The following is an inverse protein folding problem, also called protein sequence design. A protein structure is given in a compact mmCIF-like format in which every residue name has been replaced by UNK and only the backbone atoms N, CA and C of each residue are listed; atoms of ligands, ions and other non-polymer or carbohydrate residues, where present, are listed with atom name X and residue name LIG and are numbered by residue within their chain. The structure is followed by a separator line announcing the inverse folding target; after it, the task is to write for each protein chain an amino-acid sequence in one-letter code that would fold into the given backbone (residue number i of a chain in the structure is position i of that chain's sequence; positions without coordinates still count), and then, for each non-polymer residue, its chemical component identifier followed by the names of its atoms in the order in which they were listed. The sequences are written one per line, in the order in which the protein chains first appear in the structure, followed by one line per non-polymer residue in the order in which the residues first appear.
data_IF_637889001786
#
_entry.id   IF_637889001786
#
_cell.length_a   1.000
_cell.length_b   1.000
_cell.length_c   1.000
_cell.angle_alpha   90.00
_cell.angle_beta   90.00
_cell.angle_gamma   90.00
#
_symmetry.space_group_name_H-M   'P 1'
#
loop_
_entity.id
_entity.type
_entity.pdbx_description
1 polymer ?
#
# COMPACT_ATOMS: atom_id res chain seq x y z
N UNK A 1 86.13 15.23 -4.78
CA UNK A 1 85.05 14.62 -5.49
C UNK A 1 85.26 13.21 -4.58
N UNK A 2 84.02 12.48 -3.77
CA UNK A 2 82.67 12.72 -4.06
C UNK A 2 81.96 12.11 -2.76
N UNK A 3 80.97 13.45 -2.57
CA UNK A 3 80.31 12.88 -1.27
C UNK A 3 79.00 11.85 -2.36
N UNK A 4 78.25 10.89 -1.15
CA UNK A 4 77.88 9.88 -1.36
C UNK A 4 76.58 9.59 -0.23
N UNK A 5 75.44 10.44 -0.57
CA UNK A 5 74.26 10.24 0.24
C UNK A 5 73.71 9.64 0.73
N UNK A 6 72.70 9.21 2.19
CA UNK A 6 71.61 8.56 2.25
C UNK A 6 70.63 8.29 1.33
N UNK A 7 70.30 6.67 2.09
CA UNK A 7 68.83 6.63 1.77
C UNK A 7 67.78 5.57 2.81
N UNK A 8 67.55 6.41 3.37
CA UNK A 8 66.26 5.76 4.76
C UNK A 8 64.94 5.10 3.99
N UNK A 9 64.69 3.93 4.20
CA UNK A 9 63.37 3.75 3.69
C UNK A 9 61.96 3.83 4.70
N UNK A 10 61.57 4.76 4.36
CA UNK A 10 60.22 4.95 5.32
C UNK A 10 59.07 3.87 4.93
N UNK A 11 59.09 3.49 5.22
CA UNK A 11 57.21 2.41 4.84
C UNK A 11 56.57 2.82 5.85
N UNK A 12 55.58 3.28 4.73
CA UNK A 12 54.02 3.81 5.11
C UNK A 12 53.22 2.77 4.98
N UNK A 13 52.93 2.76 6.34
CA UNK A 13 51.68 1.68 6.48
C UNK A 13 50.11 2.25 6.41
N UNK A 14 49.77 2.17 4.96
CA UNK A 14 48.44 2.73 4.85
C UNK A 14 47.66 2.15 5.94
N UNK A 15 47.12 2.94 6.69
CA UNK A 15 45.52 2.72 7.25
C UNK A 15 44.35 2.68 6.61
N UNK A 16 44.32 1.63 5.89
CA UNK A 16 42.68 1.48 5.65
C UNK A 16 41.67 1.55 6.37
N UNK A 17 41.29 2.78 6.67
CA UNK A 17 40.10 3.21 7.50
C UNK A 17 39.14 2.95 6.52
N UNK A 18 38.28 1.63 6.95
CA UNK A 18 37.36 0.81 6.31
C UNK A 18 36.06 1.51 7.76
N UNK A 19 35.93 2.78 6.91
CA UNK A 19 34.27 3.42 7.46
C UNK A 19 33.46 2.44 7.10
N UNK A 20 32.94 1.52 8.16
CA UNK A 20 32.29 0.36 8.20
C UNK A 20 30.76 1.71 8.19
N UNK A 21 29.82 1.71 7.05
CA UNK A 21 28.63 2.35 6.74
C UNK A 21 27.82 1.73 7.70
N UNK A 22 27.77 1.82 8.93
CA UNK A 22 26.55 1.47 10.05
C UNK A 22 25.05 1.65 9.09
N UNK A 23 24.58 1.02 7.90
CA UNK A 23 23.55 0.94 7.60
C UNK A 23 22.08 1.40 8.84
N UNK A 24 21.76 2.43 9.07
CA UNK A 24 21.03 3.12 10.18
C UNK A 24 19.95 2.53 9.80
N UNK A 25 19.07 1.97 10.62
CA UNK A 25 17.64 1.16 10.63
C UNK A 25 16.92 2.47 10.58
N UNK A 26 16.21 2.99 9.51
CA UNK A 26 15.25 3.89 9.36
C UNK A 26 14.34 4.01 9.91
N UNK A 27 13.84 4.78 11.12
CA UNK A 27 12.47 4.93 11.59
C UNK A 27 10.87 4.74 10.50
N UNK A 28 10.00 3.92 10.98
CA UNK A 28 9.32 4.36 9.97
C UNK A 28 8.66 5.87 10.52
N UNK A 29 8.43 7.09 9.77
CA UNK A 29 7.97 8.03 9.71
C UNK A 29 6.60 8.08 9.20
N UNK A 30 5.42 8.44 10.53
CA UNK A 30 4.32 8.45 10.38
C UNK A 30 3.52 10.17 10.41
N UNK A 31 2.87 10.50 9.41
CA UNK A 31 1.65 11.63 8.85
C UNK A 31 0.58 11.27 8.74
N UNK A 32 -0.06 11.93 9.92
CA UNK A 32 -1.38 12.35 9.91
C UNK A 32 -2.35 13.53 9.44
N UNK A 33 -2.94 12.66 8.32
CA UNK A 33 -3.40 13.66 7.33
C UNK A 33 -4.57 14.46 7.70
N UNK A 34 -5.61 15.58 8.57
CA UNK A 34 -6.16 16.42 9.19
C UNK A 34 -7.14 16.68 7.84
N UNK A 35 -6.54 17.77 7.34
CA UNK A 35 -7.23 18.54 5.76
C UNK A 35 -6.24 17.75 4.22
N UNK A 36 -6.60 18.11 3.31
CA UNK A 36 -6.18 17.46 2.50
C UNK A 36 -6.36 18.37 1.30
N UNK A 37 -6.40 20.09 1.37
CA UNK A 37 -7.02 20.89 -0.12
C UNK A 37 -6.57 20.41 -1.42
N UNK A 38 -5.18 20.05 -1.40
CA UNK A 38 -5.17 19.67 -2.92
C UNK A 38 -5.49 18.40 -3.58
N UNK A 39 -6.02 17.23 -2.22
CA UNK A 39 -6.76 16.45 -2.67
C UNK A 39 -5.33 15.28 -2.87
N UNK A 40 -4.34 15.63 -2.43
CA UNK A 40 -3.20 14.61 -3.23
C UNK A 40 -2.81 13.25 -2.25
N UNK A 41 -3.57 12.81 -1.09
CA UNK A 41 -3.05 11.92 -0.46
C UNK A 41 -4.41 11.38 -0.70
N UNK A 42 -5.48 12.12 -0.52
CA UNK A 42 -6.90 10.95 -0.73
C UNK A 42 -7.28 10.89 -2.11
N UNK A 43 -6.15 10.94 -3.57
CA UNK A 43 -6.08 11.05 -4.57
C UNK A 43 -5.71 9.16 -4.88
N UNK A 44 -4.89 9.25 -3.59
CA UNK A 44 -3.88 8.16 -3.51
C UNK A 44 -4.24 6.95 -3.11
N UNK A 45 -5.23 7.69 -1.63
CA UNK A 45 -5.98 6.00 -1.41
C UNK A 45 -7.24 5.90 -2.01
N UNK A 46 -7.96 6.93 -3.26
CA UNK A 46 -8.67 6.57 -3.97
C UNK A 46 -8.29 5.38 -5.27
N UNK A 47 -7.01 5.69 -5.32
CA UNK A 47 -6.26 5.05 -6.16
C UNK A 47 -6.13 3.58 -5.92
N UNK A 48 -6.28 2.98 -4.55
CA UNK A 48 -6.43 1.98 -4.18
C UNK A 48 -7.63 1.18 -3.74
N UNK A 49 -8.58 1.96 -4.07
CA UNK A 49 -9.82 1.65 -3.45
C UNK A 49 -10.70 1.00 -5.03
N UNK A 50 -10.52 2.25 -5.96
CA UNK A 50 -11.00 2.36 -7.04
C UNK A 50 -10.21 0.82 -8.03
N UNK A 51 -9.57 0.13 -8.18
CA UNK A 51 -9.68 -0.97 -8.46
C UNK A 51 -9.72 -2.06 -7.90
N UNK A 52 -9.48 -2.48 -6.68
CA UNK A 52 -10.98 -3.49 -6.13
C UNK A 52 -12.08 -3.18 -5.70
N UNK A 53 -12.69 -1.94 -5.84
CA UNK A 53 -14.46 -1.65 -5.72
C UNK A 53 -14.91 -2.35 -7.23
N UNK A 54 -14.48 -1.84 -8.20
CA UNK A 54 -14.61 -2.20 -9.63
C UNK A 54 -14.25 -3.98 -9.66
N UNK A 55 -13.26 -4.07 -10.04
CA UNK A 55 -13.20 -5.61 -9.94
C UNK A 55 -14.68 -6.76 -9.43
N UNK A 56 -14.76 -5.95 -7.72
CA UNK A 56 -15.66 -6.78 -7.37
C UNK A 56 -17.49 -6.06 -7.19
N UNK A 57 -17.51 -4.81 -7.99
CA UNK A 57 -18.54 -4.59 -8.68
C UNK A 57 -19.14 -5.82 -9.79
N UNK A 58 -17.83 -6.34 -10.61
CA UNK A 58 -18.00 -6.93 -11.85
C UNK A 58 -18.01 -8.45 -11.27
N UNK A 59 -17.25 -8.80 -10.30
CA UNK A 59 -17.58 -10.32 -9.89
C UNK A 59 -18.56 -10.63 -9.09
N UNK A 60 -19.40 -9.20 -8.45
CA UNK A 60 -20.72 -9.55 -8.29
C UNK A 60 -21.88 -9.88 -9.15
N UNK A 61 -21.52 -8.74 -9.92
CA UNK A 61 -22.75 -8.90 -11.16
C UNK A 61 -22.77 -10.49 -11.84
N UNK A 62 -20.99 -10.89 -12.22
CA UNK A 62 -21.49 -12.15 -12.61
C UNK A 62 -21.76 -13.06 -12.27
N UNK A 63 -21.71 -13.57 -10.58
CA UNK A 63 -22.18 -14.11 -9.71
C UNK A 63 -23.72 -14.06 -9.57
N UNK A 64 -24.26 -12.86 -9.59
CA UNK A 64 -25.59 -13.08 -9.56
C UNK A 64 -26.69 -13.83 -11.31
N UNK A 65 -25.68 -13.85 -12.04
CA UNK A 65 -26.57 -13.95 -13.48
C UNK A 65 -27.96 -13.35 -13.93
N UNK A 66 -27.74 -12.09 -13.60
CA UNK A 66 -28.96 -11.41 -14.01
C UNK A 66 -29.84 -11.18 -13.09
N UNK A 67 -29.97 -11.92 -11.78
CA UNK A 67 -30.97 -12.21 -10.85
C UNK A 67 -30.39 -10.62 -10.20
N UNK A 68 -31.80 -9.67 -9.62
CA UNK A 68 -31.56 -8.76 -8.88
C UNK A 68 -31.49 -8.72 -7.65
N UNK A 69 -31.08 -8.12 -6.72
CA UNK A 69 -30.39 -7.60 -4.98
C UNK A 69 -31.72 -7.04 -4.90
N UNK A 70 -31.97 -6.71 -3.36
CA UNK A 70 -32.53 -5.96 -2.57
C UNK A 70 -31.51 -4.82 -2.04
N UNK A 71 -31.64 -4.14 -0.92
CA UNK A 71 -30.71 -3.23 -0.46
C UNK A 71 -30.05 -3.78 0.70
N UNK A 72 -30.81 -4.76 1.88
CA UNK A 72 -30.05 -5.24 2.17
C UNK A 72 -28.94 -6.64 1.95
N UNK A 73 -29.48 -7.56 1.15
CA UNK A 73 -28.63 -8.59 0.13
C UNK A 73 -27.65 -7.73 0.00
N UNK A 74 -27.40 -6.61 -0.54
CA UNK A 74 -26.35 -5.65 -1.53
C UNK A 74 -25.91 -5.34 0.24
N UNK A 75 -26.37 -4.41 0.94
CA UNK A 75 -25.42 -3.93 2.25
C UNK A 75 -24.68 -4.82 2.56
N UNK A 76 -24.79 -6.47 2.52
CA UNK A 76 -23.79 -7.43 3.31
C UNK A 76 -22.25 -7.28 2.54
N UNK A 77 -22.81 -7.37 0.93
CA UNK A 77 -21.40 -7.22 0.17
C UNK A 77 -20.75 -5.64 0.43
N UNK A 78 -21.66 -4.20 0.28
CA UNK A 78 -20.79 -3.36 0.40
C UNK A 78 -20.24 -3.02 1.51
N UNK A 79 -20.61 -3.05 2.77
CA UNK A 79 -20.30 -3.37 4.25
C UNK A 79 -18.70 -3.35 4.10
N UNK A 80 -17.95 -4.67 3.47
CA UNK A 80 -16.74 -5.13 3.25
C UNK A 80 -15.66 -3.87 2.65
N UNK A 81 -16.31 -3.17 1.64
CA UNK A 81 -15.57 -1.78 1.04
C UNK A 81 -15.69 -0.56 2.51
N UNK A 82 -16.86 -0.58 2.19
CA UNK A 82 -17.32 0.72 3.63
C UNK A 82 -16.36 0.52 5.19
N UNK A 83 -16.07 -0.43 5.48
CA UNK A 83 -15.28 -0.69 6.88
C UNK A 83 -13.25 -1.35 6.48
N UNK A 84 -13.18 -1.46 4.82
CA UNK A 84 -12.13 -1.43 5.03
C UNK A 84 -11.14 -0.10 4.97
N UNK A 85 -9.91 -1.11 5.44
CA UNK A 85 -8.94 0.07 5.43
C UNK A 85 -7.88 -0.36 3.57
N UNK A 86 -7.87 0.90 2.68
CA UNK A 86 -7.13 0.65 1.85
C UNK A 86 -5.71 1.41 1.86
N UNK A 87 -4.89 0.83 1.26
CA UNK A 87 -3.73 1.06 0.99
C UNK A 87 -2.96 1.61 -0.30
N UNK A 88 -2.42 2.65 -0.87
CA UNK A 88 -1.58 2.55 -1.73
C UNK A 88 -0.12 2.96 -0.82
N UNK A 89 0.99 2.28 -2.12
CA UNK A 89 2.32 2.34 -1.61
C UNK A 89 3.00 2.96 -2.86
N UNK A 90 3.98 3.72 -3.09
CA UNK A 90 4.56 4.15 -4.03
C UNK A 90 5.78 3.38 -3.82
N UNK A 91 6.99 2.40 -4.45
CA UNK A 91 8.29 1.83 -4.17
C UNK A 91 9.17 2.80 -5.10
N UNK A 92 10.07 3.39 -4.84
CA UNK A 92 11.15 4.25 -5.46
C UNK A 92 12.49 3.36 -5.51
N UNK A 93 13.12 2.93 -6.34
CA UNK A 93 14.39 2.11 -6.38
C UNK A 93 14.90 2.54 -7.14
N UNK A 94 16.33 2.11 -7.01
CA UNK A 94 17.32 2.58 -8.52
C UNK A 94 18.37 0.68 -8.92
N UNK A 95 18.36 1.08 -9.77
CA UNK A 95 19.17 0.10 -10.73
C UNK A 95 19.96 1.09 -11.96
N UNK A 96 21.12 0.72 -11.78
CA UNK A 96 22.54 1.23 -12.51
C UNK A 96 22.26 2.83 -12.02
N UNK A 97 21.72 3.53 -11.29
CA UNK A 97 21.71 4.76 -11.50
C UNK A 97 20.58 5.58 -11.68
N UNK A 98 19.55 4.58 -12.32
CA UNK A 98 18.37 5.02 -13.14
C UNK A 98 17.07 4.94 -11.65
N UNK A 99 16.24 5.77 -11.73
CA UNK A 99 15.63 5.43 -10.42
C UNK A 99 13.89 5.00 -11.61
N UNK A 100 13.54 4.31 -10.55
CA UNK A 100 12.47 3.33 -11.10
C UNK A 100 11.46 3.03 -9.70
N UNK A 101 10.26 2.94 -10.28
CA UNK A 101 8.86 3.09 -9.62
C UNK A 101 7.98 2.34 -9.71
N UNK A 102 7.44 1.15 -8.49
CA UNK A 102 6.20 0.92 -8.59
C UNK A 102 5.23 0.65 -7.62
N UNK A 103 3.73 0.80 -8.05
CA UNK A 103 2.82 1.31 -6.93
C UNK A 103 2.65 0.20 -6.65
N UNK A 104 1.89 -0.65 -5.51
CA UNK A 104 1.32 -1.15 -4.76
C UNK A 104 -0.06 -0.63 -4.14
N UNK A 105 -1.21 -1.71 -4.27
CA UNK A 105 -2.58 -1.35 -3.88
C UNK A 105 -3.17 -2.43 -3.08
N UNK A 106 -3.59 -2.09 -1.83
CA UNK A 106 -3.72 -3.20 -0.75
C UNK A 106 -5.35 -3.00 -0.62
N UNK A 107 -6.22 -4.15 0.21
CA UNK A 107 -7.65 -3.61 0.68
C UNK A 107 -7.63 -4.61 1.91
N UNK A 108 -7.74 -4.20 3.10
CA UNK A 108 -7.36 -4.74 4.39
C UNK A 108 -8.16 -6.09 4.55
N UNK A 109 -8.83 -7.20 5.04
CA UNK A 109 -9.55 -8.56 5.07
C UNK A 109 -9.40 -9.21 4.19
N UNK A 110 -10.04 -10.24 3.90
CA UNK A 110 -10.16 -11.09 3.05
C UNK A 110 -10.26 -10.48 1.47
N UNK A 111 -8.64 -11.13 0.68
CA UNK A 111 -8.91 -10.88 -0.88
C UNK A 111 -10.20 -11.15 -1.98
N UNK A 112 -11.01 -11.75 -1.37
CA UNK A 112 -12.22 -11.92 -2.13
C UNK A 112 -13.10 -11.98 -0.87
N UNK A 113 -13.89 -10.90 -1.76
CA UNK A 113 -15.41 -10.50 -0.65
C UNK A 113 -16.29 -11.52 -0.64
N UNK A 114 -16.99 -11.62 0.52
CA UNK A 114 -18.47 -11.85 0.50
C UNK A 114 -19.52 -11.57 -0.38
N UNK A 115 -19.78 -12.73 -0.84
CA UNK A 115 -21.06 -12.29 -1.97
C UNK A 115 -22.34 -11.53 -0.98
N UNK A 116 -22.20 -11.95 0.65
CA UNK A 116 -23.51 -11.34 1.16
C UNK A 116 -24.95 -11.87 0.97
N UNK A 117 -24.90 -12.75 0.01
CA UNK A 117 -26.71 -13.66 -0.25
C UNK A 117 -26.25 -15.15 -0.02
N UNK A 118 -27.02 -15.77 0.61
CA UNK A 118 -26.81 -17.11 0.75
C UNK A 118 -26.89 -18.41 -0.13
N UNK A 119 -26.28 -19.16 -0.30
CA UNK A 119 -26.20 -19.86 -1.41
C UNK A 119 -25.66 -19.66 -2.42
N UNK A 120 -25.28 -18.28 -2.71
CA UNK A 120 -25.07 -17.56 -3.85
C UNK A 120 -23.30 -18.16 -4.03
N UNK A 121 -22.74 -18.74 -5.35
CA UNK A 121 -21.63 -19.11 -5.34
C UNK A 121 -20.95 -18.11 -6.66
N UNK A 122 -19.70 -17.51 -6.28
CA UNK A 122 -19.07 -17.10 -7.73
C UNK A 122 -18.99 -18.05 -8.71
N UNK A 123 -18.63 -17.33 -10.01
CA UNK A 123 -18.24 -18.66 -11.10
C UNK A 123 -17.16 -18.70 -11.33
N UNK A 124 -16.37 -17.21 -10.94
CA UNK A 124 -14.86 -16.86 -11.00
C UNK A 124 -14.07 -16.55 -9.96
N UNK A 125 -13.28 -16.98 -10.08
CA UNK A 125 -12.49 -16.04 -9.09
C UNK A 125 -12.18 -15.03 -8.69
N UNK A 126 -12.41 -14.00 -7.86
CA UNK A 126 -12.27 -12.29 -7.69
C UNK A 126 -10.90 -11.65 -8.68
N UNK A 127 -10.08 -12.25 -8.35
CA UNK A 127 -8.70 -11.99 -9.29
C UNK A 127 -8.72 -11.86 -10.71
N UNK A 128 -9.87 -13.13 -11.26
CA UNK A 128 -9.76 -12.70 -12.38
C UNK A 128 -10.61 -11.17 -13.32
N UNK A 129 -10.81 -10.51 -12.26
CA UNK A 129 -11.67 -9.54 -12.83
C UNK A 129 -10.94 -8.15 -12.80
N UNK A 130 -9.66 -8.37 -12.00
CA UNK A 130 -8.87 -7.57 -12.04
C UNK A 130 -8.03 -7.07 -13.57
N UNK A 131 -8.42 -5.79 -13.68
CA UNK A 131 -7.15 -5.55 -15.25
C UNK A 131 -5.83 -5.44 -14.98
N UNK A 132 -5.32 -6.34 -16.11
CA UNK A 132 -3.89 -6.23 -16.52
C UNK A 132 -2.95 -4.80 -16.28
N UNK A 133 -2.64 -4.51 -15.39
CA UNK A 133 -2.29 -2.93 -15.10
C UNK A 133 -0.62 -3.30 -14.65
N UNK A 134 0.11 -1.94 -14.45
CA UNK A 134 1.27 -2.14 -14.16
C UNK A 134 1.37 -1.77 -12.72
N UNK A 135 0.28 -1.54 -11.89
CA UNK A 135 0.24 -1.40 -10.57
C UNK A 135 0.11 -2.82 -10.11
N UNK A 136 0.39 -3.04 -8.72
CA UNK A 136 0.41 -4.41 -8.44
C UNK A 136 -0.85 -4.46 -7.39
N UNK A 137 -1.83 -5.22 -7.10
CA UNK A 137 -2.79 -5.77 -6.12
C UNK A 137 -1.84 -6.39 -5.07
N UNK A 138 -1.60 -6.18 -4.43
CA UNK A 138 -1.06 -6.64 -2.91
C UNK A 138 -2.14 -8.10 -2.30
N UNK A 139 -1.71 -8.86 -1.97
CA UNK A 139 -3.17 -10.27 -1.82
C UNK A 139 -2.30 -10.65 -0.24
N UNK A 140 -3.35 -11.21 0.76
CA UNK A 140 -3.12 -12.31 1.59
C UNK A 140 -2.54 -13.40 1.71
N UNK A 141 -0.89 -13.26 0.66
CA UNK A 141 -0.75 -14.45 0.74
C UNK A 141 0.35 -15.07 1.72
N UNK A 142 0.50 -16.05 1.71
CA UNK A 142 1.67 -16.74 2.91
C UNK A 142 3.20 -16.26 3.25
N UNK A 143 3.48 -15.67 3.89
CA UNK A 143 5.28 -14.90 3.80
C UNK A 143 6.11 -15.83 3.03
N UNK A 144 6.91 -15.24 2.54
CA UNK A 144 8.17 -15.97 2.07
C UNK A 144 9.04 -17.16 2.96
N UNK A 145 9.33 -18.15 3.05
CA UNK A 145 10.17 -18.39 3.52
C UNK A 145 11.40 -17.35 4.38
N UNK A 146 10.83 -17.84 5.55
CA UNK A 146 12.33 -16.34 6.50
C UNK A 146 11.79 -15.58 6.17
N UNK A 147 10.48 -15.35 6.02
CA UNK A 147 10.15 -13.55 5.92
C UNK A 147 10.67 -12.62 7.21
N UNK A 148 10.64 -11.81 7.02
CA UNK A 148 11.17 -10.88 8.32
C UNK A 148 9.68 -9.79 8.29
N UNK A 149 9.13 -9.66 7.86
CA UNK A 149 7.56 -8.96 7.66
C UNK A 149 6.61 -9.81 7.98
N UNK A 150 5.95 -10.07 9.43
CA UNK A 150 5.25 -11.08 10.37
C UNK A 150 3.99 -9.94 10.73
N UNK A 151 3.25 -10.49 10.67
CA UNK A 151 2.35 -9.72 11.73
C UNK A 151 2.37 -9.75 12.96
N UNK A 152 2.43 -9.05 13.93
CA UNK A 152 2.58 -8.92 15.48
C UNK A 152 0.91 -9.65 15.98
N UNK A 153 0.84 -11.08 16.75
CA UNK A 153 -0.17 -10.74 17.15
C UNK A 153 -0.77 -9.89 18.33
N UNK A 154 -1.76 -9.21 18.27
CA UNK A 154 -2.70 -8.16 19.36
C UNK A 154 -3.05 -9.20 20.09
N UNK A 155 -3.14 -8.64 21.57
CA UNK A 155 -4.97 -9.37 22.09
C UNK A 155 -5.62 -8.35 22.45
N UNK A 156 -6.63 -8.41 21.58
CA UNK A 156 -8.10 -7.32 21.26
C UNK A 156 -9.22 -8.16 20.44
N UNK A 157 -9.07 -9.20 21.10
CA UNK A 157 -10.33 -10.53 21.00
C UNK A 157 -10.34 -10.73 19.57
N UNK A 158 -9.58 -10.50 18.40
CA UNK A 158 -9.77 -11.25 17.26
C UNK A 158 -9.01 -12.34 16.86
N UNK A 159 -9.15 -13.08 16.01
CA UNK A 159 -8.64 -14.71 15.41
C UNK A 159 -7.05 -13.86 14.85
N UNK A 160 -6.44 -14.80 15.36
CA UNK A 160 -4.66 -14.32 15.62
C UNK A 160 -4.33 -14.23 14.32
N UNK A 161 -5.36 -14.74 13.19
CA UNK A 161 -4.61 -14.83 11.64
C UNK A 161 -5.55 -13.34 11.05
N UNK A 162 -6.31 -12.80 11.81
CA UNK A 162 -7.00 -11.52 11.62
C UNK A 162 -5.85 -10.31 10.74
N UNK A 163 -4.68 -10.13 11.26
CA UNK A 163 -3.76 -9.55 11.29
C UNK A 163 -3.21 -9.74 10.05
N UNK A 164 -3.14 -10.78 9.73
CA UNK A 164 -2.60 -11.16 7.97
C UNK A 164 -2.83 -10.92 7.04
N UNK A 165 -4.05 -9.91 7.18
CA UNK A 165 -5.03 -9.30 6.11
C UNK A 165 -5.19 -8.25 5.91
N UNK A 166 -4.38 -7.42 6.80
CA UNK A 166 -4.44 -6.19 7.29
C UNK A 166 -3.26 -5.30 5.87
N UNK A 167 -4.23 -4.42 5.16
CA UNK A 167 -3.22 -4.03 3.61
C UNK A 167 -2.27 -3.40 3.87
N UNK A 168 -1.20 -2.73 4.69
CA UNK A 168 0.08 -2.49 5.08
C UNK A 168 0.64 -3.83 4.73
N UNK A 169 0.37 -4.72 5.76
CA UNK A 169 1.34 -5.57 5.83
C UNK A 169 1.28 -6.81 4.25
N UNK A 170 0.01 -6.89 3.88
CA UNK A 170 0.00 -7.56 2.55
C UNK A 170 0.81 -6.48 1.37
N UNK A 171 1.02 -5.33 1.37
CA UNK A 171 2.01 -4.42 0.65
C UNK A 171 3.51 -4.56 1.41
N UNK A 172 3.79 -4.90 2.39
CA UNK A 172 5.15 -5.31 2.88
C UNK A 172 5.62 -6.64 2.49
N UNK A 173 4.48 -7.34 2.66
CA UNK A 173 5.26 -8.70 2.40
C UNK A 173 5.48 -8.97 0.83
N UNK A 174 4.73 -8.07 -0.31
CA UNK A 174 4.53 -8.44 -1.50
C UNK A 174 5.74 -7.33 -1.97
N UNK A 175 6.17 -5.74 -1.29
CA UNK A 175 7.58 -5.71 -1.85
C UNK A 175 8.51 -6.75 -1.57
N UNK A 176 8.36 -7.25 -0.10
CA UNK A 176 9.88 -8.09 0.38
C UNK A 176 9.78 -9.47 -0.77
N UNK A 177 8.99 -10.04 -1.32
CA UNK A 177 8.59 -11.02 -2.56
C UNK A 177 9.25 -10.44 -3.34
N UNK A 178 8.88 -9.50 -4.05
CA UNK A 178 9.37 -8.80 -5.42
C UNK A 178 11.03 -8.44 -5.25
N UNK A 179 11.30 -8.23 -4.07
CA UNK A 179 12.73 -7.93 -3.60
C UNK A 179 13.75 -9.42 -4.02
N UNK A 180 12.77 -10.46 -3.25
CA UNK A 180 13.70 -11.27 -3.35
C UNK A 180 13.84 -12.34 -4.48
N UNK A 181 12.71 -11.75 -5.23
CA UNK A 181 12.27 -12.59 -6.64
C UNK A 181 13.52 -11.71 -7.47
N UNK A 182 13.81 -10.78 -7.31
CA UNK A 182 14.64 -9.93 -8.32
C UNK A 182 14.03 -8.71 -9.17
N UNK A 183 12.65 -8.86 -8.79
CA UNK A 183 11.65 -7.98 -9.50
C UNK A 183 11.80 -6.54 -9.22
N UNK A 184 11.92 -6.18 -7.94
CA UNK A 184 12.62 -4.91 -7.47
C UNK A 184 14.03 -4.50 -7.28
N UNK A 185 14.79 -3.60 -6.97
CA UNK A 185 15.71 -3.72 -6.32
C UNK A 185 15.49 -3.18 -4.54
N UNK A 186 16.41 -3.88 -3.68
CA UNK A 186 16.35 -3.12 -2.40
C UNK A 186 17.17 -2.12 -2.21
N UNK A 187 16.73 -1.36 -1.19
CA UNK A 187 16.85 0.12 -0.76
C UNK A 187 16.33 0.89 -1.39
N UNK A 188 16.17 2.04 -1.07
CA UNK A 188 15.40 2.94 -1.62
C UNK A 188 14.22 3.75 -0.70
N UNK A 189 13.15 4.34 -1.32
CA UNK A 189 12.12 4.88 -0.38
C UNK A 189 10.77 4.21 -1.16
N UNK A 190 9.94 4.52 0.36
CA UNK A 190 8.43 3.32 0.45
C UNK A 190 7.68 4.64 0.46
N UNK A 191 6.36 5.19 -0.15
CA UNK A 191 5.71 6.10 0.05
C UNK A 191 4.48 5.37 0.68
N UNK A 192 3.58 5.62 1.46
CA UNK A 192 2.70 4.38 1.92
C UNK A 192 1.67 5.62 2.17
N UNK A 193 0.44 5.43 1.34
CA UNK A 193 -1.13 5.99 1.99
C UNK A 193 -2.14 5.33 2.06
N UNK A 194 -2.63 5.13 3.06
CA UNK A 194 -3.62 4.35 4.19
C UNK A 194 -4.58 5.66 4.25
N UNK A 195 -5.95 4.54 4.35
CA UNK A 195 -7.93 4.88 4.72
C UNK A 195 -7.86 5.26 5.78
N UNK A 196 -6.62 4.74 7.11
CA UNK A 196 -6.63 5.25 8.08
C UNK A 196 -5.49 4.61 8.72
N UNK A 197 -5.34 5.10 10.33
CA UNK A 197 -3.78 4.70 10.80
C UNK A 197 -3.54 3.38 10.94
N UNK A 198 -2.11 3.22 10.73
CA UNK A 198 -1.52 1.61 10.45
C UNK A 198 -1.89 1.60 11.72
N UNK A 199 -2.15 -0.16 11.67
CA UNK A 199 -2.61 -0.77 13.49
C UNK A 199 -1.27 -1.36 14.19
N UNK A 200 -1.55 -1.18 15.42
CA UNK A 200 -0.45 -2.12 16.15
C UNK A 200 0.94 -3.12 15.63
N UNK A 201 0.17 -3.92 14.52
CA UNK A 201 0.21 -4.23 13.95
C UNK A 201 0.98 -4.59 12.65
N UNK A 202 0.77 -3.52 12.07
CA UNK A 202 1.40 -2.86 10.57
C UNK A 202 2.74 -2.15 10.87
N UNK A 203 2.42 -1.06 11.57
CA UNK A 203 4.07 -0.45 12.02
C UNK A 203 5.21 -1.31 12.01
N UNK A 204 5.32 -2.35 13.28
CA UNK A 204 6.29 -3.02 13.28
C UNK A 204 6.37 -3.88 12.14
N UNK A 205 5.52 -4.37 11.01
CA UNK A 205 5.93 -4.84 9.77
C UNK A 205 6.62 -4.12 8.75
N UNK A 206 6.04 -3.12 8.78
CA UNK A 206 7.29 -1.74 8.10
C UNK A 206 8.57 -1.52 8.37
N UNK A 207 8.45 -1.59 9.74
CA UNK A 207 9.57 -1.00 10.48
C UNK A 207 10.91 -2.74 10.31
N UNK A 208 10.55 -4.09 10.00
CA UNK A 208 10.94 -5.02 9.89
C UNK A 208 11.18 -5.00 8.70
N UNK A 209 10.57 -4.76 7.66
CA UNK A 209 10.78 -4.48 5.70
C UNK A 209 11.90 -3.45 6.04
N UNK A 210 12.20 -1.92 6.58
CA UNK A 210 12.58 -0.94 6.34
C UNK A 210 13.92 -1.70 7.31
N UNK A 211 14.50 -2.29 8.29
CA UNK A 211 15.50 -2.57 8.70
C UNK A 211 16.09 -3.56 7.94
N UNK A 212 15.50 -4.67 7.23
CA UNK A 212 16.00 -5.79 6.71
C UNK A 212 15.95 -5.29 4.88
N UNK A 213 15.80 -4.89 4.98
CA UNK A 213 15.75 -4.31 2.83
C UNK A 213 16.89 -2.95 2.48
N UNK A 214 16.72 -1.98 3.97
CA UNK A 214 17.30 -0.74 4.02
C UNK A 214 16.50 0.39 3.47
N UNK A 215 14.98 -0.09 3.70
CA UNK A 215 14.29 1.11 2.78
C UNK A 215 13.70 2.21 3.89
N UNK A 216 13.88 3.36 3.30
CA UNK A 216 13.60 4.21 3.72
C UNK A 216 11.84 4.22 4.10
N UNK A 217 10.68 4.38 4.81
CA UNK A 217 9.38 4.61 4.82
C UNK A 217 8.73 5.79 5.82
N UNK A 218 8.20 6.47 4.74
CA UNK A 218 6.71 7.31 4.93
C UNK A 218 5.55 7.35 4.50
N UNK A 219 4.72 7.04 5.87
CA UNK A 219 3.30 6.60 5.60
C UNK A 219 2.49 8.06 6.19
N UNK A 220 1.64 8.24 5.32
CA UNK A 220 0.33 9.55 5.16
C UNK A 220 -0.65 8.78 5.70
N UNK A 221 -1.72 8.97 6.14
CA UNK A 221 -2.74 8.77 6.75
C UNK A 221 -4.05 9.39 7.23
N UNK A 222 -5.18 9.08 6.60
CA UNK A 222 -6.24 9.97 7.17
C UNK A 222 -6.51 10.15 8.21
N UNK A 223 -6.66 11.32 8.74
CA UNK A 223 -7.10 10.89 10.09
C UNK A 223 -8.78 10.40 10.59
N UNK A 224 -8.93 9.73 11.61
CA UNK A 224 -10.19 9.08 11.39
C UNK A 224 -11.43 10.42 11.78
N UNK A 225 -11.95 10.28 10.43
CA UNK A 225 -13.35 11.67 10.92
C UNK A 225 -12.96 13.12 10.64
N UNK A 226 -11.70 13.01 9.91
CA UNK A 226 -11.32 14.40 9.78
C UNK A 226 -11.98 14.69 8.12
N UNK A 227 -11.44 15.71 7.55
CA UNK A 227 -12.38 16.57 6.66
C UNK A 227 -12.25 15.66 5.28
N UNK A 228 -10.39 15.36 5.10
CA UNK A 228 -9.75 14.49 3.84
C UNK A 228 -10.26 13.10 3.95
N UNK A 229 -10.44 12.50 5.40
CA UNK A 229 -11.15 11.41 5.50
C UNK A 229 -12.86 10.84 5.21
N UNK A 230 -13.61 12.44 5.70
CA UNK A 230 -15.18 12.08 5.05
C UNK A 230 -15.42 12.54 3.78
N UNK A 231 -14.32 12.89 2.85
CA UNK A 231 -13.83 13.07 1.61
C UNK A 231 -13.95 12.09 0.80
N UNK A 232 -13.07 11.10 1.58
CA UNK A 232 -12.86 9.72 1.23
C UNK A 232 -13.83 8.88 0.97
N UNK A 233 -14.32 8.99 2.39
CA UNK A 233 -16.02 8.09 2.55
C UNK A 233 -16.83 8.40 1.82
N UNK A 234 -16.82 9.22 1.33
CA UNK A 234 -18.28 10.02 0.75
C UNK A 234 -17.78 9.31 -0.69
N UNK A 235 -17.10 9.52 -1.44
CA UNK A 235 -16.67 9.00 -2.32
C UNK A 235 -16.98 7.32 -2.57
N UNK A 236 -16.19 6.79 -1.33
CA UNK A 236 -16.23 5.16 -1.21
C UNK A 236 -17.98 5.08 -1.42
N UNK A 237 -18.82 5.76 -0.86
CA UNK A 237 -20.25 5.45 -0.84
C UNK A 237 -20.94 5.63 -2.32
N UNK A 238 -20.64 6.56 -2.93
CA UNK A 238 -20.82 6.85 -3.68
C UNK A 238 -20.22 5.69 -5.24
N UNK A 239 -19.53 5.45 -4.79
CA UNK A 239 -19.15 4.54 -6.03
C UNK A 239 -19.67 2.71 -5.48
N UNK A 240 -19.72 2.94 -4.05
CA UNK A 240 -20.46 1.45 -3.72
C UNK A 240 -22.07 1.53 -4.26
N UNK A 241 -22.73 2.92 -4.09
CA UNK A 241 -24.18 3.07 -4.23
C UNK A 241 -24.28 2.85 -5.84
N UNK A 242 -24.02 3.51 -6.68
CA UNK A 242 -23.15 3.42 -8.43
C UNK A 242 -23.30 1.62 -8.54
N UNK A 243 -22.52 1.11 -7.71
CA UNK A 243 -22.67 -0.20 -8.13
C UNK A 243 -23.94 -1.11 -7.70
N UNK A 244 -24.77 -0.64 -6.45
CA UNK A 244 -25.72 -1.08 -6.12
C UNK A 244 -27.15 -0.86 -7.38
N UNK A 245 -27.24 0.24 -8.29
CA UNK A 245 -27.49 0.55 -8.95
C UNK A 245 -27.74 -0.32 -10.27
N UNK A 246 -26.18 -0.51 -10.89
CA UNK A 246 -25.60 -1.09 -12.13
C UNK A 246 -26.24 -2.55 -11.97
N UNK A 247 -26.32 -3.31 -10.73
CA UNK A 247 -26.84 -4.44 -10.14
C UNK A 247 -28.08 -4.83 -10.51
N UNK A 248 -29.09 -3.58 -9.88
CA UNK A 248 -30.52 -3.56 -10.16
C UNK A 248 -31.08 -3.04 -11.59
N UNK A 249 -30.08 -2.85 -12.82
CA UNK A 249 -30.92 -2.39 -14.04
C UNK A 249 -30.34 -1.34 -14.82
N UNK A 250 -29.37 -0.87 -13.54
CA UNK A 250 -28.54 0.59 -14.12
C UNK A 250 -27.65 -0.14 -14.84
N UNK A 251 -27.47 1.05 -16.53
CA UNK A 251 -26.49 0.82 -17.11
C UNK A 251 -25.23 0.26 -16.88
N UNK A 252 -25.18 -0.92 -17.15
CA UNK A 252 -23.26 -1.90 -16.92
C UNK A 252 -22.52 -0.49 -17.59
N UNK A 253 -22.46 0.17 -18.57
CA UNK A 253 -21.60 1.08 -18.83
C UNK A 253 -21.26 2.20 -17.94
N UNK A 254 -21.65 2.20 -17.04
CA UNK A 254 -21.44 3.00 -16.31
C UNK A 254 -19.89 2.65 -15.06
N UNK A 255 -19.87 1.07 -14.91
CA UNK A 255 -18.72 0.72 -14.01
C UNK A 255 -17.52 0.64 -15.01
N UNK A 256 -18.01 0.88 -16.49
CA UNK A 256 -16.10 1.14 -17.06
C UNK A 256 -16.14 2.92 -17.83
N UNK A 257 -17.19 3.57 -17.49
CA UNK A 257 -16.63 5.12 -17.44
C UNK A 257 -16.52 5.67 -16.09
N UNK A 258 -16.86 5.58 -15.03
CA UNK A 258 -16.98 6.38 -13.73
C UNK A 258 -15.21 5.67 -13.53
N UNK A 259 -14.52 4.99 -13.61
CA UNK A 259 -13.41 4.83 -13.62
C UNK A 259 -12.56 6.11 -14.21
N UNK A 260 -12.86 6.03 -15.06
CA UNK A 260 -12.38 7.71 -16.48
C UNK A 260 -12.31 8.58 -15.69
N UNK A 261 -13.54 9.42 -14.97
CA UNK A 261 -13.58 10.50 -14.57
C UNK A 261 -13.12 10.70 -13.08
N UNK A 262 -13.07 9.62 -12.50
CA UNK A 262 -11.91 9.44 -10.97
C UNK A 262 -10.18 9.00 -11.60
N UNK A 263 -9.84 9.34 -12.51
CA UNK A 263 -8.24 8.57 -13.12
C UNK A 263 -7.64 10.26 -13.14
N UNK A 264 -8.15 11.25 -12.95
CA UNK A 264 -7.56 12.51 -12.73
C UNK A 264 -6.63 12.37 -11.13
N UNK A 265 -6.08 11.29 -11.43
CA UNK A 265 -4.75 11.50 -10.50
C UNK A 265 -3.64 12.60 -10.98
N UNK A 266 -3.40 13.92 -10.28
CA UNK A 266 -2.53 14.43 -10.71
C UNK A 266 -1.45 13.64 -11.12
N UNK A 267 -0.36 14.34 -11.23
CA UNK A 267 1.04 14.04 -11.85
C UNK A 267 1.46 13.27 -10.76
N UNK A 268 3.13 12.38 -10.26
CA UNK A 268 3.10 12.09 -9.42
C UNK A 268 3.44 13.31 -8.27
N UNK A 269 2.49 14.35 -7.32
CA UNK A 269 3.81 14.71 -6.27
C UNK A 269 4.98 14.03 -6.30
N UNK A 270 6.24 14.43 -6.29
CA UNK A 270 6.96 14.04 -5.84
C UNK A 270 7.17 13.48 -4.13
N UNK A 271 7.68 12.71 -3.80
CA UNK A 271 7.86 11.83 -3.33
C UNK A 271 7.76 13.12 -2.04
N UNK A 272 6.91 12.62 -0.85
CA UNK A 272 7.05 13.80 0.32
C UNK A 272 8.84 13.65 0.54
N UNK A 273 9.41 14.74 0.30
CA UNK A 273 10.36 14.87 1.04
C UNK A 273 10.64 15.18 2.25
N UNK A 274 12.01 14.73 2.76
CA UNK A 274 11.83 14.67 4.34
C UNK A 274 11.66 16.66 4.50
N UNK A 275 10.35 17.19 5.00
CA UNK A 275 10.52 18.09 5.35
C UNK A 275 12.08 18.25 6.71
N UNK A 276 12.68 19.44 6.40
CA UNK A 276 13.55 19.40 7.45
C UNK A 276 12.87 19.60 9.01
N UNK A 277 13.60 18.08 9.48
CA UNK A 277 13.19 18.38 10.61
C UNK A 277 13.44 19.34 12.29
N UNK A 278 12.75 20.68 11.75
CA UNK A 278 13.59 21.92 12.94
C UNK A 278 12.20 22.14 13.53
N UNK A 279 10.84 21.46 12.78
CA UNK A 279 9.93 22.15 13.43
C UNK A 279 8.86 21.02 14.34
N UNK A 280 9.99 19.87 14.53
CA UNK A 280 9.08 19.01 15.60
C UNK A 280 9.13 19.15 16.69
N UNK A 281 9.31 20.49 17.50
CA UNK A 281 9.55 20.46 18.81
C UNK A 281 9.03 21.84 19.40
N UNK A 282 7.61 22.15 18.89
CA UNK A 282 6.87 23.15 20.11
C UNK A 282 5.48 22.38 19.67
N UNK A 283 4.80 22.12 21.01
CA UNK A 283 3.77 21.88 21.07
C UNK A 283 3.09 20.67 21.29
#
# INVERSE_FOLDING_TARGET
MMSVIKSTKVVFCGLCLLASLVAGAHPVLKRKIHDDPRGTVTARVLAAFTPHARAAGLWYLAALEGRRVDTQEFTAFSQQFESATFVSATYQYEIDGTSYRRVYHARSGWNEPRLGIPGLRAVRDYSAYFEASTDVIAWDRTPPRHSTVTARPLDDGRAANARDRDAELKIARQIERDIRNGRVRAGGYLAVYSSQEPCASCEPALQALSDARGIRVHVAFLGRQSPAYRTFDRLRHQHMTTIEVSVNGGQIHVLNHNAAVMDQVPAPVDCMEPENHEDLNEV
#
